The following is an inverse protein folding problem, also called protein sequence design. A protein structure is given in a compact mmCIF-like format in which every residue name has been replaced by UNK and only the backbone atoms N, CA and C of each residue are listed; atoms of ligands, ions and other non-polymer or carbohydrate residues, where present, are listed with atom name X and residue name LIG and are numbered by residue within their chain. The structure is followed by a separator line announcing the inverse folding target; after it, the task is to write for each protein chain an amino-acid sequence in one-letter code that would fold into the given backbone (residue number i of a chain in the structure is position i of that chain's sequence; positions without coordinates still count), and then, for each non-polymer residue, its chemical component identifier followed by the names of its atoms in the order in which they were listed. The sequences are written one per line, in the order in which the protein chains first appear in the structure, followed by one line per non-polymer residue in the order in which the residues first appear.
data_IF_157498107318
#
_entry.id   IF_157498107318
#
_cell.length_a   1.000
_cell.length_b   1.000
_cell.length_c   1.000
_cell.angle_alpha   90.00
_cell.angle_beta   90.00
_cell.angle_gamma   90.00
#
_symmetry.space_group_name_H-M   'P 1'
#
loop_
_entity.id
_entity.type
_entity.pdbx_description
1 polymer ?
#
# COMPACT_ATOMS: atom_id res chain seq x y z
N UNK A 1 -27.54 7.94 -12.97
CA UNK A 1 -26.47 8.48 -11.87
C UNK A 1 -27.22 8.28 -10.70
N UNK A 2 -28.27 8.78 -10.33
CA UNK A 2 -28.72 9.11 -8.83
C UNK A 2 -28.27 8.05 -7.79
N UNK A 3 -27.94 7.07 -8.10
CA UNK A 3 -27.78 5.53 -7.23
C UNK A 3 -26.42 5.58 -6.98
N UNK A 4 -25.46 6.86 -7.22
CA UNK A 4 -24.35 6.91 -7.09
C UNK A 4 -23.22 7.72 -6.63
N UNK A 5 -22.33 8.15 -6.25
CA UNK A 5 -21.49 9.47 -6.14
C UNK A 5 -19.86 8.99 -6.29
N UNK A 6 -19.41 9.52 -6.87
CA UNK A 6 -18.15 10.14 -6.86
C UNK A 6 -17.19 9.53 -5.86
N UNK A 7 -16.09 8.99 -5.39
CA UNK A 7 -14.96 9.30 -4.70
C UNK A 7 -13.94 9.93 -5.16
N UNK A 8 -13.51 9.72 -6.33
CA UNK A 8 -12.36 10.48 -6.97
C UNK A 8 -13.21 11.30 -8.04
N UNK A 9 -13.05 12.82 -8.51
CA UNK A 9 -13.82 13.59 -8.85
C UNK A 9 -13.28 13.17 -10.10
N UNK A 10 -14.23 13.12 -10.78
CA UNK A 10 -14.33 12.63 -12.74
C UNK A 10 -13.62 11.69 -13.05
N UNK A 11 -13.25 10.64 -11.97
CA UNK A 11 -12.04 9.59 -11.95
C UNK A 11 -13.50 8.00 -12.05
N UNK A 12 -13.44 8.37 -10.43
CA UNK A 12 -14.05 7.37 -9.74
C UNK A 12 -15.47 7.32 -9.44
N UNK A 13 -16.36 6.11 -9.44
CA UNK A 13 -17.30 6.37 -8.76
C UNK A 13 -17.83 4.93 -8.31
N UNK A 14 -19.05 5.34 -7.17
CA UNK A 14 -19.67 3.96 -6.72
C UNK A 14 -21.12 3.41 -6.34
N UNK A 15 -21.54 2.45 -6.15
CA UNK A 15 -23.01 2.71 -6.81
C UNK A 15 -23.84 0.91 -6.41
N UNK A 16 -24.88 1.55 -6.45
CA UNK A 16 -25.67 0.07 -6.53
C UNK A 16 -25.32 -0.60 -7.78
N UNK A 17 -25.93 -2.22 -7.66
CA UNK A 17 -26.05 -2.83 -9.05
C UNK A 17 -26.57 -2.19 -10.32
N UNK A 18 -25.90 -2.01 -11.63
CA UNK A 18 -26.69 -0.91 -12.17
C UNK A 18 -28.12 -1.80 -13.28
N UNK A 19 -28.60 -1.55 -13.71
CA UNK A 19 -30.03 -2.11 -14.51
C UNK A 19 -29.18 -2.17 -15.92
N UNK A 20 -29.52 -2.66 -17.04
CA UNK A 20 -28.91 -2.89 -18.47
C UNK A 20 -28.67 -1.18 -19.09
N UNK A 21 -30.21 -0.34 -18.89
CA UNK A 21 -30.70 0.90 -18.75
C UNK A 21 -29.05 1.84 -18.32
N UNK A 22 -28.95 1.39 -17.22
CA UNK A 22 -28.61 2.39 -16.23
C UNK A 22 -26.75 2.04 -17.20
N UNK A 23 -26.52 1.13 -17.60
CA UNK A 23 -24.85 0.80 -17.85
C UNK A 23 -24.76 1.63 -19.43
N UNK A 24 -25.66 1.85 -20.14
CA UNK A 24 -25.93 2.34 -21.22
C UNK A 24 -25.74 3.69 -20.97
N UNK A 25 -26.55 4.43 -19.93
CA UNK A 25 -26.13 5.89 -19.51
C UNK A 25 -24.70 6.06 -18.81
N UNK A 26 -24.12 4.67 -17.91
CA UNK A 26 -22.95 5.07 -17.57
C UNK A 26 -21.73 4.76 -18.63
N UNK A 27 -22.04 4.43 -19.55
CA UNK A 27 -21.00 4.44 -20.70
C UNK A 27 -21.11 5.35 -21.62
N UNK A 28 -21.89 6.31 -22.02
CA UNK A 28 -22.22 8.12 -22.49
C UNK A 28 -21.97 8.87 -21.36
N UNK A 29 -22.02 8.30 -19.63
CA UNK A 29 -20.94 9.64 -19.22
C UNK A 29 -19.53 9.19 -18.91
N UNK A 30 -18.78 8.43 -19.97
CA UNK A 30 -17.47 7.89 -19.41
C UNK A 30 -17.03 7.06 -19.01
N UNK A 31 -17.90 5.70 -18.19
CA UNK A 31 -17.52 4.71 -17.62
C UNK A 31 -16.80 4.01 -18.79
N UNK A 32 -15.80 3.22 -18.53
CA UNK A 32 -15.22 2.36 -19.37
C UNK A 32 -14.89 1.40 -18.65
N UNK A 33 -14.47 0.99 -17.07
CA UNK A 33 -14.28 -0.41 -15.65
C UNK A 33 -15.38 0.00 -14.58
N UNK A 34 -16.19 -1.61 -15.18
CA UNK A 34 -17.16 -1.64 -14.73
C UNK A 34 -16.96 -2.57 -13.42
N UNK A 35 -16.74 -2.67 -12.51
CA UNK A 35 -16.10 -3.02 -11.08
C UNK A 35 -17.49 -3.78 -10.48
N UNK A 36 -17.22 -5.36 -10.39
CA UNK A 36 -18.60 -5.76 -9.77
C UNK A 36 -18.12 -6.69 -8.35
N UNK A 37 -18.60 -6.56 -7.61
CA UNK A 37 -18.29 -7.13 -6.18
C UNK A 37 -19.53 -7.94 -5.57
N UNK A 38 -20.49 -8.47 -6.90
CA UNK A 38 -21.72 -9.15 -6.24
C UNK A 38 -20.97 -10.39 -6.30
N UNK A 39 -21.72 -11.55 -5.58
CA UNK A 39 -21.10 -13.11 -5.19
C UNK A 39 -22.39 -13.64 -6.33
N UNK A 40 -21.93 -14.60 -6.65
CA UNK A 40 -22.81 -15.06 -7.97
C UNK A 40 -23.84 -15.99 -7.74
N UNK A 41 -24.20 -16.28 -6.24
CA UNK A 41 -25.27 -16.74 -5.30
C UNK A 41 -26.80 -15.85 -5.04
N UNK A 42 -26.40 -14.55 -4.88
CA UNK A 42 -27.32 -13.39 -4.59
C UNK A 42 -28.43 -13.34 -5.41
N UNK A 43 -29.37 -13.98 -4.64
CA UNK A 43 -30.81 -13.46 -5.47
C UNK A 43 -31.24 -12.41 -6.00
N UNK A 44 -31.88 -11.82 -7.31
CA UNK A 44 -32.29 -10.79 -7.51
C UNK A 44 -31.46 -10.02 -8.13
N UNK A 45 -30.23 -10.22 -8.83
CA UNK A 45 -29.32 -9.99 -9.58
C UNK A 45 -29.51 -10.44 -10.51
N UNK A 46 -30.13 -9.30 -11.80
CA UNK A 46 -30.17 -9.88 -13.50
C UNK A 46 -28.81 -9.27 -14.27
N UNK A 47 -27.89 -10.15 -14.86
CA UNK A 47 -26.80 -9.83 -15.53
C UNK A 47 -26.84 -8.70 -16.26
N UNK A 48 -26.00 -7.77 -16.52
CA UNK A 48 -25.70 -6.75 -17.40
C UNK A 48 -24.72 -7.24 -18.42
N UNK A 49 -24.93 -6.21 -19.35
CA UNK A 49 -23.72 -6.49 -20.62
C UNK A 49 -23.28 -5.03 -20.78
N UNK A 50 -21.95 -4.82 -20.79
CA UNK A 50 -21.33 -3.42 -21.20
C UNK A 50 -20.37 -3.78 -22.51
N UNK A 51 -20.24 -2.53 -23.17
CA UNK A 51 -19.41 -2.92 -24.21
C UNK A 51 -17.73 -2.29 -23.90
N UNK A 52 -17.52 -2.65 -23.06
CA UNK A 52 -16.07 -1.85 -21.86
C UNK A 52 -15.78 -3.15 -21.00
N UNK A 53 -14.87 -2.79 -20.21
CA UNK A 53 -14.01 -3.36 -19.19
C UNK A 53 -15.05 -4.01 -18.17
N UNK A 54 -14.94 -5.12 -17.90
CA UNK A 54 -15.76 -5.75 -16.85
C UNK A 54 -15.00 -6.49 -15.85
N UNK A 55 -14.99 -5.84 -14.81
CA UNK A 55 -13.70 -6.63 -13.50
C UNK A 55 -15.13 -7.39 -12.31
N UNK A 56 -14.74 -8.75 -12.37
CA UNK A 56 -15.43 -9.47 -11.32
C UNK A 56 -14.82 -10.05 -9.69
N UNK A 57 -15.07 -9.44 -9.02
CA UNK A 57 -14.47 -9.82 -7.96
C UNK A 57 -15.12 -9.58 -6.67
N UNK A 58 -15.96 -10.85 -6.30
CA UNK A 58 -17.07 -11.86 -5.85
C UNK A 58 -16.22 -11.69 -4.21
N UNK A 59 -17.47 -10.95 -3.62
CA UNK A 59 -17.45 -10.71 -2.12
C UNK A 59 -18.97 -10.93 -1.34
N UNK A 60 -18.98 -12.58 -0.73
CA UNK A 60 -20.20 -12.70 0.00
C UNK A 60 -20.49 -10.88 0.65
N UNK A 61 -22.19 -11.28 0.20
CA UNK A 61 -23.18 -9.91 1.02
C UNK A 61 -22.50 -10.30 2.46
N UNK A 62 -22.67 -8.50 3.11
CA UNK A 62 -22.17 -7.93 4.35
C UNK A 62 -20.48 -8.73 4.64
N UNK A 63 -20.26 -9.69 4.39
CA UNK A 63 -18.59 -10.10 4.52
C UNK A 63 -17.46 -9.06 4.12
N UNK A 64 -16.40 -9.27 3.98
CA UNK A 64 -15.35 -8.86 3.57
C UNK A 64 -14.83 -10.10 2.76
N UNK A 65 -13.52 -9.55 2.21
CA UNK A 65 -12.92 -10.69 0.89
C UNK A 65 -12.19 -11.81 2.08
N UNK A 66 -12.39 -13.03 1.25
CA UNK A 66 -11.66 -14.58 2.05
C UNK A 66 -10.33 -14.29 1.81
N UNK A 67 -9.96 -14.37 0.79
CA UNK A 67 -8.61 -14.63 0.25
C UNK A 67 -7.96 -12.63 0.01
N UNK A 68 -6.95 -12.77 1.09
CA UNK A 68 -6.62 -11.24 1.68
C UNK A 68 -5.63 -10.69 0.44
N UNK A 69 -4.70 -11.62 -0.17
CA UNK A 69 -3.38 -11.09 -0.96
C UNK A 69 -4.43 -10.97 -2.05
N UNK A 70 -5.11 -11.65 -2.94
CA UNK A 70 -5.81 -12.14 -3.77
C UNK A 70 -6.57 -10.18 -3.79
N UNK A 71 -7.22 -10.29 -2.76
CA UNK A 71 -7.79 -8.72 -2.22
C UNK A 71 -6.76 -7.35 -2.47
N UNK A 72 -5.78 -7.75 -2.21
CA UNK A 72 -4.50 -6.67 -2.30
C UNK A 72 -4.65 -6.38 -3.15
N UNK A 73 -4.00 -7.16 -4.36
CA UNK A 73 -3.47 -7.53 -5.85
C UNK A 73 -4.86 -6.58 -6.46
N UNK A 74 -5.79 -7.58 -6.03
CA UNK A 74 -7.18 -6.50 -6.93
C UNK A 74 -7.30 -4.84 -6.53
N UNK A 75 -6.93 -4.51 -5.20
CA UNK A 75 -6.95 -2.88 -5.04
C UNK A 75 -5.77 -2.38 -5.27
N UNK A 76 -4.30 -2.88 -5.57
CA UNK A 76 -3.71 -2.41 -6.68
C UNK A 76 -3.71 -1.65 -7.83
N UNK A 77 -4.36 -3.14 -8.48
CA UNK A 77 -5.29 -3.24 -10.15
C UNK A 77 -5.61 -2.11 -10.33
N UNK A 78 -6.87 -2.21 -9.32
CA UNK A 78 -7.82 -0.90 -9.58
C UNK A 78 -7.09 0.68 -9.48
N UNK A 79 -6.17 0.34 -8.38
CA UNK A 79 -5.36 2.15 -8.21
C UNK A 79 -4.50 2.28 -9.65
N UNK A 80 -4.23 1.03 -10.09
CA UNK A 80 -3.30 1.63 -11.74
C UNK A 80 -4.17 1.69 -12.44
N UNK A 81 -5.44 1.05 -12.69
CA UNK A 81 -6.73 1.67 -13.44
C UNK A 81 -6.94 2.80 -13.46
N UNK A 82 -7.41 3.66 -12.30
CA UNK A 82 -7.77 4.93 -11.66
C UNK A 82 -6.43 6.00 -12.16
N UNK A 83 -5.21 5.60 -11.95
CA UNK A 83 -3.93 6.19 -12.47
C UNK A 83 -4.11 6.65 -13.91
N UNK A 84 -4.42 5.39 -14.76
CA UNK A 84 -4.03 5.43 -15.86
C UNK A 84 -4.97 6.09 -17.20
N UNK A 85 -6.65 6.37 -16.65
CA UNK A 85 -8.01 6.59 -16.65
C UNK A 85 -7.60 7.83 -17.94
N UNK A 86 -7.77 7.83 -19.07
CA UNK A 86 -7.69 9.34 -19.74
C UNK A 86 -8.85 10.51 -19.04
N UNK A 87 -9.07 11.60 -20.15
CA UNK A 87 -9.80 12.99 -19.53
C UNK A 87 -11.17 12.35 -19.92
N UNK A 88 -12.31 11.80 -19.49
CA UNK A 88 -13.28 11.24 -19.95
C UNK A 88 -13.56 10.34 -19.88
N UNK A 89 -12.64 9.32 -19.10
CA UNK A 89 -12.90 8.47 -18.78
C UNK A 89 -13.18 7.64 -17.37
N UNK A 90 -13.76 7.05 -16.85
CA UNK A 90 -14.47 6.63 -15.62
C UNK A 90 -14.46 5.30 -15.36
N UNK A 91 -14.34 5.17 -13.71
CA UNK A 91 -14.27 3.60 -12.97
C UNK A 91 -15.68 3.31 -12.36
N UNK A 92 -16.38 2.70 -12.34
CA UNK A 92 -17.24 2.49 -11.71
C UNK A 92 -17.73 1.18 -10.92
N UNK A 93 -17.56 1.27 -9.35
CA UNK A 93 -17.52 0.05 -8.33
C UNK A 93 -19.07 -0.10 -8.01
N UNK A 94 -18.68 -1.34 -7.87
CA UNK A 94 -20.62 -1.65 -7.46
C UNK A 94 -20.83 -3.37 -6.66
N UNK A 95 -21.74 -3.19 -5.60
CA UNK A 95 -21.89 -4.27 -5.36
C UNK A 95 -23.71 -4.40 -5.20
N UNK A 96 -24.10 -5.30 -4.95
CA UNK A 96 -26.00 -5.42 -5.25
C UNK A 96 -26.72 -3.83 -4.35
N UNK A 97 -26.31 -3.47 -3.37
CA UNK A 97 -26.75 -2.26 -2.80
C UNK A 97 -25.80 -0.93 -2.80
N UNK A 98 -24.49 -1.09 -3.24
CA UNK A 98 -23.55 -0.11 -3.35
C UNK A 98 -23.48 0.58 -1.86
N UNK A 99 -23.56 -0.29 -1.24
CA UNK A 99 -23.51 0.59 0.77
C UNK A 99 -21.88 -0.38 1.50
N UNK A 100 -22.23 -1.30 1.49
CA UNK A 100 -21.62 -2.25 2.05
C UNK A 100 -19.43 -2.38 1.52
N UNK A 101 -19.65 -3.51 0.61
CA UNK A 101 -18.29 -4.13 0.11
C UNK A 101 -18.38 -3.00 -0.49
N UNK A 102 -18.84 -2.27 -1.80
CA UNK A 102 -18.19 -1.32 -2.02
C UNK A 102 -17.70 0.01 -1.83
N UNK A 103 -18.33 -0.08 -0.49
CA UNK A 103 -17.76 0.61 0.23
C UNK A 103 -16.34 0.57 1.07
N UNK A 104 -16.08 -0.60 1.69
CA UNK A 104 -14.61 -1.64 2.08
C UNK A 104 -13.85 -1.46 0.47
N UNK A 105 -14.00 -1.44 -0.26
CA UNK A 105 -13.35 -1.41 -1.67
C UNK A 105 -12.73 -0.05 -1.74
N UNK A 106 -13.94 1.13 -1.52
CA UNK A 106 -13.18 2.77 -1.78
C UNK A 106 -12.47 3.45 -0.52
N UNK A 107 -12.92 2.83 0.69
CA UNK A 107 -12.19 3.76 1.77
C UNK A 107 -10.73 2.88 1.97
N UNK A 108 -10.77 1.79 1.42
CA UNK A 108 -9.02 0.99 1.43
C UNK A 108 -8.33 2.09 0.04
N UNK A 109 -8.78 1.97 -1.13
CA UNK A 109 -7.93 2.86 -2.08
C UNK A 109 -7.88 4.40 -1.89
N UNK A 110 -9.36 5.11 -0.94
CA UNK A 110 -8.86 6.57 -0.63
C UNK A 110 -7.62 6.11 0.79
N UNK A 111 -7.16 5.36 1.06
CA UNK A 111 -6.25 5.54 2.13
C UNK A 111 -4.82 4.94 1.65
N UNK A 112 -4.95 3.67 0.57
CA UNK A 112 -4.14 3.50 -0.41
C UNK A 112 -3.50 4.51 -1.03
N UNK A 113 -4.35 5.28 -1.54
CA UNK A 113 -3.81 6.16 -3.23
C UNK A 113 -3.27 7.54 -2.36
N UNK A 114 -4.04 8.56 -1.48
CA UNK A 114 -3.89 9.37 -0.64
C UNK A 114 -3.28 9.41 0.49
N UNK A 115 -2.93 8.30 0.74
CA UNK A 115 -2.19 7.74 2.45
C UNK A 115 -3.06 8.10 3.55
N UNK A 116 -4.35 8.37 3.30
CA UNK A 116 -5.49 8.66 4.52
C UNK A 116 -5.44 7.79 5.32
N UNK A 117 -5.19 7.92 6.51
CA UNK A 117 -5.63 6.77 8.10
C UNK A 117 -6.62 6.21 7.66
N UNK A 118 -7.19 5.37 8.45
CA UNK A 118 -8.30 4.06 8.02
C UNK A 118 -9.91 5.08 8.37
N UNK A 119 -9.20 5.99 9.48
CA UNK A 119 -10.05 6.90 10.49
C UNK A 119 -11.41 7.78 8.93
N UNK A 120 -10.05 8.58 8.27
CA UNK A 120 -10.14 9.29 7.49
C UNK A 120 -10.84 8.79 6.03
N UNK A 121 -10.42 7.72 5.75
CA UNK A 121 -10.32 6.85 4.89
C UNK A 121 -12.48 6.52 4.90
N UNK A 122 -12.43 6.18 5.90
CA UNK A 122 -13.91 5.74 5.95
C UNK A 122 -14.97 7.08 6.47
N UNK A 123 -14.37 7.92 6.79
CA UNK A 123 -15.13 9.36 7.24
C UNK A 123 -14.94 10.03 5.39
N UNK A 124 -14.47 9.89 4.40
CA UNK A 124 -14.28 9.92 3.50
C UNK A 124 -15.53 9.33 2.68
N UNK A 125 -15.28 8.12 2.69
CA UNK A 125 -16.40 7.22 2.01
C UNK A 125 -17.72 7.19 2.99
N UNK A 126 -17.89 7.67 3.78
CA UNK A 126 -19.43 7.55 3.91
C UNK A 126 -20.03 8.92 3.68
N UNK A 127 -19.02 9.90 3.78
CA UNK A 127 -19.41 11.36 3.05
C UNK A 127 -19.60 11.19 1.63
N UNK A 128 -18.90 10.38 1.37
CA UNK A 128 -19.47 10.51 -0.56
C UNK A 128 -20.65 9.65 -0.94
N UNK A 129 -20.68 8.53 -0.10
CA UNK A 129 -22.10 7.79 -0.17
C UNK A 129 -23.03 8.89 0.40
N UNK A 130 -23.16 9.46 1.31
CA UNK A 130 -24.43 10.21 1.32
C UNK A 130 -24.66 11.36 0.17
N UNK A 131 -23.63 11.95 -0.52
CA UNK A 131 -24.43 12.92 -1.94
C UNK A 131 -24.54 11.66 -3.08
N UNK A 132 -25.46 10.41 -2.66
CA UNK A 132 -26.20 9.79 -3.57
C UNK A 132 -28.05 10.85 -3.45
N UNK A 133 -28.62 11.07 -4.56
CA UNK A 133 -29.64 11.46 -4.69
C UNK A 133 -30.79 10.64 -4.26
N UNK A 134 -30.80 9.37 -4.33
CA UNK A 134 -31.48 8.33 -4.65
C UNK A 134 -30.87 7.15 -3.53
N UNK A 135 -31.63 7.06 -2.33
CA UNK A 135 -31.24 5.94 -1.47
C UNK A 135 -31.82 6.42 -0.22
N UNK A 136 -32.18 5.28 0.73
CA UNK A 136 -33.22 5.57 1.62
C UNK A 136 -32.54 5.39 2.56
N UNK A 137 -33.11 6.66 3.93
CA UNK A 137 -32.89 7.18 4.49
C UNK A 137 -32.21 6.40 5.53
N UNK A 138 -32.22 5.57 5.93
CA UNK A 138 -31.51 4.45 6.72
C UNK A 138 -30.50 3.94 6.19
N UNK A 139 -29.99 3.84 5.20
CA UNK A 139 -28.76 3.31 4.43
C UNK A 139 -27.58 4.84 4.61
N UNK A 140 -28.64 5.82 4.70
CA UNK A 140 -27.99 7.11 4.69
C UNK A 140 -27.34 7.67 6.28
N UNK A 141 -27.77 7.40 7.17
CA UNK A 141 -27.59 7.41 8.60
C UNK A 141 -26.78 6.32 8.93
N UNK A 142 -27.00 5.16 8.70
CA UNK A 142 -25.45 3.87 8.85
C UNK A 142 -24.18 3.89 8.03
N UNK A 143 -24.23 4.85 6.92
CA UNK A 143 -23.25 5.13 6.09
C UNK A 143 -22.63 3.73 5.26
N UNK A 144 -21.14 3.99 4.66
CA UNK A 144 -20.52 3.11 4.12
C UNK A 144 -19.30 3.14 4.58
N UNK A 145 -18.62 1.94 4.74
CA UNK A 145 -19.24 0.09 4.82
C UNK A 145 -20.14 0.58 6.11
N UNK A 146 -21.02 -0.82 5.75
CA UNK A 146 -22.36 -0.67 6.91
C UNK A 146 -21.93 -1.50 7.83
N UNK A 147 -21.15 -2.38 8.33
CA UNK A 147 -20.87 -2.94 9.52
C UNK A 147 -19.80 -3.05 9.99
N UNK A 148 -20.07 -3.51 11.45
CA UNK A 148 -18.61 -3.00 12.18
C UNK A 148 -17.10 -4.24 11.89
N UNK A 149 -17.48 -5.15 11.23
CA UNK A 149 -16.40 -6.27 10.60
C UNK A 149 -16.11 -5.37 9.45
N UNK A 150 -16.75 -5.12 8.29
CA UNK A 150 -16.01 -4.31 7.18
C UNK A 150 -15.34 -3.19 7.36
N UNK A 151 -15.67 -2.30 8.68
CA UNK A 151 -14.72 -1.46 9.16
C UNK A 151 -13.56 -1.45 9.25
N UNK A 152 -13.64 -2.47 10.61
CA UNK A 152 -12.54 -3.64 10.72
C UNK A 152 -11.95 -3.80 10.13
N UNK A 153 -12.36 -4.15 9.23
CA UNK A 153 -11.21 -4.75 7.44
C UNK A 153 -10.51 -3.59 7.32
N UNK A 154 -11.03 -2.53 7.24
CA UNK A 154 -10.32 -1.19 6.80
C UNK A 154 -9.09 -0.98 7.53
N UNK A 155 -9.39 -1.06 8.87
CA UNK A 155 -8.18 -0.61 9.75
C UNK A 155 -7.47 -2.03 9.71
N UNK A 156 -7.68 -3.48 9.33
CA UNK A 156 -6.74 -4.31 9.43
C UNK A 156 -5.67 -4.41 7.67
N UNK A 157 -6.23 -3.83 6.63
CA UNK A 157 -5.51 -3.50 5.75
C UNK A 157 -4.34 -2.23 5.71
N UNK A 158 -5.48 -1.43 6.14
CA UNK A 158 -4.65 0.24 6.39
C UNK A 158 -3.84 0.70 7.51
N UNK A 159 -4.12 0.14 8.47
CA UNK A 159 -3.15 0.76 9.60
C UNK A 159 -1.89 0.44 10.27
N UNK A 160 -0.84 1.83 10.40
CA UNK A 160 0.05 1.67 9.94
C UNK A 160 1.03 0.91 10.79
N UNK A 161 1.91 0.23 10.22
CA UNK A 161 2.97 -1.12 10.72
C UNK A 161 4.29 -0.05 11.77
N UNK A 162 4.21 -0.24 12.84
CA UNK A 162 5.24 0.71 13.36
C UNK A 162 6.62 -0.47 13.74
N UNK A 163 7.79 0.00 13.49
CA UNK A 163 9.20 -1.20 13.21
C UNK A 163 10.11 0.39 14.39
N UNK A 164 11.24 -0.49 14.76
CA UNK A 164 11.80 0.21 15.65
C UNK A 164 13.41 -0.66 15.58
N UNK A 165 14.34 -1.02 16.15
CA UNK A 165 15.36 -1.85 16.30
C UNK A 165 15.33 -3.60 16.00
N UNK A 166 16.10 -3.65 15.77
CA UNK A 166 16.06 -5.28 15.23
C UNK A 166 15.89 -6.00 16.09
N UNK A 167 16.04 -5.63 17.44
CA UNK A 167 15.92 -6.44 18.94
C UNK A 167 14.84 -6.72 19.33
N UNK A 168 13.69 -5.52 18.79
CA UNK A 168 12.46 -6.17 19.25
C UNK A 168 11.89 -6.97 18.47
N UNK A 169 11.24 -8.18 19.17
CA UNK A 169 10.59 -9.57 18.69
C UNK A 169 9.46 -9.35 17.68
N UNK A 170 9.48 -9.96 16.33
CA UNK A 170 8.51 -9.81 15.33
C UNK A 170 8.47 -9.68 14.00
N UNK A 171 7.68 -9.97 13.53
CA UNK A 171 8.02 -10.23 11.93
C UNK A 171 8.58 -8.53 11.30
N UNK A 172 8.55 -8.08 11.66
CA UNK A 172 8.66 -6.47 11.01
C UNK A 172 10.00 -6.30 11.63
N UNK A 173 10.86 -7.40 12.48
CA UNK A 173 12.13 -6.77 12.89
C UNK A 173 13.28 -6.79 11.79
N UNK A 174 13.18 -7.54 10.98
CA UNK A 174 13.71 -8.23 10.20
C UNK A 174 13.94 -6.67 8.80
N UNK A 175 13.03 -5.46 8.69
CA UNK A 175 12.63 -4.36 7.88
C UNK A 175 13.69 -3.64 8.42
N UNK A 176 14.26 -3.13 9.75
CA UNK A 176 15.45 -2.49 10.39
C UNK A 176 16.79 -3.02 9.49
N UNK A 177 17.72 -1.81 9.25
CA UNK A 177 18.77 -1.51 8.58
C UNK A 177 19.75 -2.58 9.72
N UNK A 178 19.54 -2.43 10.82
CA UNK A 178 20.45 -2.80 12.03
C UNK A 178 20.06 -4.38 12.33
N UNK A 179 19.11 -4.87 11.14
CA UNK A 179 18.71 -6.56 11.79
C UNK A 179 20.00 -7.60 10.95
N UNK A 180 20.43 -8.81 11.87
CA UNK A 180 21.17 -9.55 11.28
C UNK A 180 20.99 -10.55 9.86
N UNK A 181 20.80 -9.83 9.23
CA UNK A 181 20.41 -10.26 7.74
C UNK A 181 21.71 -9.86 6.67
N UNK A 182 22.74 -10.50 6.68
CA UNK A 182 23.49 -10.61 5.64
C UNK A 182 23.56 -9.84 4.67
N UNK A 183 24.10 -9.30 3.93
CA UNK A 183 23.95 -8.72 2.58
C UNK A 183 25.09 -8.71 1.66
N UNK A 184 25.26 -10.06 0.73
CA UNK A 184 26.09 -9.52 -0.26
C UNK A 184 26.02 -8.92 -1.74
N UNK A 185 27.01 -8.01 -1.86
CA UNK A 185 26.91 -6.91 -2.92
C UNK A 185 28.04 -7.45 -3.74
N UNK A 186 28.01 -7.50 -5.01
CA UNK A 186 28.64 -7.95 -6.25
C UNK A 186 30.59 -7.90 -5.93
N UNK A 187 30.88 -5.95 -5.89
CA UNK A 187 31.69 -5.58 -5.77
C UNK A 187 32.61 -5.37 -4.17
N UNK A 188 31.79 -5.65 -3.42
CA UNK A 188 32.35 -5.76 -2.06
C UNK A 188 31.87 -7.05 -1.17
N UNK A 189 31.33 -8.00 -1.26
CA UNK A 189 31.42 -9.08 -0.54
C UNK A 189 30.37 -9.05 -0.18
N UNK A 190 30.45 -10.02 1.18
CA UNK A 190 29.46 -9.97 2.23
C UNK A 190 29.07 -9.04 4.03
N UNK A 191 28.31 -8.35 3.75
CA UNK A 191 27.82 -7.40 5.10
C UNK A 191 27.39 -8.03 6.15
N UNK A 192 27.66 -7.66 7.83
CA UNK A 192 26.72 -8.77 8.60
C UNK A 192 25.25 -7.99 8.41
N UNK A 193 25.28 -6.95 8.53
CA UNK A 193 24.28 -5.96 8.56
C UNK A 193 23.55 -4.59 7.08
N UNK A 194 22.54 -4.66 6.76
CA UNK A 194 22.38 -3.65 5.69
C UNK A 194 22.69 -2.55 5.90
N UNK A 195 22.68 -1.65 7.68
CA UNK A 195 23.64 -0.80 8.03
C UNK A 195 24.67 -0.80 7.02
N UNK A 196 25.62 -1.61 7.75
CA UNK A 196 26.95 -1.65 7.80
C UNK A 196 27.33 -1.64 5.58
N UNK A 197 26.47 -2.51 4.83
CA UNK A 197 26.46 -2.16 3.42
C UNK A 197 26.44 -0.82 2.63
N UNK A 198 25.43 -0.37 3.43
CA UNK A 198 25.09 1.17 3.24
C UNK A 198 25.92 2.06 3.10
N UNK A 199 26.96 2.04 4.70
CA UNK A 199 27.92 2.90 5.16
C UNK A 199 29.11 2.46 4.21
N UNK A 200 29.49 1.69 3.51
CA UNK A 200 30.34 0.93 2.73
C UNK A 200 30.39 2.20 1.26
N UNK A 201 29.19 2.73 0.95
CA UNK A 201 29.43 3.06 -0.46
C UNK A 201 29.49 4.88 0.50
N UNK A 202 29.70 5.10 1.32
CA UNK A 202 30.22 6.70 1.76
C UNK A 202 31.71 7.07 1.27
N UNK A 203 32.72 5.72 1.51
CA UNK A 203 34.02 5.86 0.95
C UNK A 203 34.02 4.50 0.21
N UNK A 204 33.54 4.17 -1.11
CA UNK A 204 33.73 2.98 -1.55
C UNK A 204 35.35 2.54 -2.02
N UNK A 205 36.16 3.86 -1.93
CA UNK A 205 37.29 3.28 -2.83
C UNK A 205 38.06 3.19 -1.40
N UNK A 206 38.12 2.91 0.23
CA UNK A 206 38.92 2.95 1.34
C UNK A 206 38.61 1.48 1.60
N UNK A 207 39.58 0.64 0.94
CA UNK A 207 39.91 -1.38 1.29
C UNK A 207 39.74 -1.19 2.72
N UNK A 208 40.46 -0.69 3.67
CA UNK A 208 40.58 -0.90 4.89
C UNK A 208 39.52 -0.67 5.50
N UNK A 209 38.12 0.65 5.54
CA UNK A 209 37.11 1.06 6.04
C UNK A 209 36.21 -0.33 5.50
N UNK A 210 35.90 -0.93 4.19
CA UNK A 210 35.54 -1.78 4.10
C UNK A 210 35.47 -3.21 5.36
N UNK A 211 36.62 -3.44 5.12
CA UNK A 211 37.23 -5.21 5.82
C UNK A 211 37.03 -4.45 7.09
N UNK A 212 36.99 -3.14 7.78
CA UNK A 212 36.19 -2.83 8.90
C UNK A 212 34.69 -2.95 9.01
N UNK A 213 34.15 -2.36 8.06
CA UNK A 213 32.52 -3.04 8.68
C UNK A 213 31.69 -3.86 7.59
N UNK A 214 32.94 -4.29 7.13
CA UNK A 214 32.71 -6.30 7.09
C UNK A 214 32.77 -7.09 8.13
N UNK A 215 33.87 -6.95 9.08
CA UNK A 215 34.07 -7.35 10.05
C UNK A 215 33.25 -7.43 11.10
N UNK A 216 32.34 -5.90 11.08
CA UNK A 216 31.92 -5.71 12.22
C UNK A 216 30.39 -6.53 12.80
N UNK A 217 30.84 -6.78 14.42
CA UNK A 217 29.53 -7.43 14.50
C UNK A 217 28.32 -6.56 15.20
N UNK A 218 28.47 -5.01 14.92
CA UNK A 218 27.22 -4.84 15.62
C UNK A 218 26.95 -3.35 14.05
N UNK A 219 25.73 -3.29 13.95
CA UNK A 219 25.77 -2.30 13.16
C UNK A 219 25.57 -0.68 14.25
N UNK A 220 25.72 -0.53 15.30
CA UNK A 220 26.28 0.61 16.34
C UNK A 220 27.87 0.99 15.57
N UNK A 221 28.63 -0.05 15.56
CA UNK A 221 30.19 -0.02 15.65
C UNK A 221 30.06 0.69 14.12
N UNK A 222 29.68 0.38 12.84
CA UNK A 222 29.27 0.56 11.41
C UNK A 222 29.17 1.78 11.03
N UNK A 223 27.83 2.22 12.12
CA UNK A 223 27.18 3.62 12.32
C UNK A 223 28.16 4.66 12.70
N UNK A 224 29.10 4.37 13.73
CA UNK A 224 30.41 4.99 14.30
C UNK A 224 31.61 5.36 13.64
N UNK A 225 31.61 4.27 12.82
CA UNK A 225 33.08 4.13 12.16
C UNK A 225 32.48 4.76 11.08
N UNK A 226 31.53 5.29 10.43
CA UNK A 226 30.93 6.38 9.61
C UNK A 226 31.27 7.65 9.65
N UNK A 227 31.23 8.10 11.10
CA UNK A 227 31.29 9.67 11.41
C UNK A 227 32.87 9.67 10.98
N UNK A 228 33.84 8.68 11.02
CA UNK A 228 35.26 9.16 11.49
C UNK A 228 36.00 8.98 9.54
N UNK A 229 35.48 8.73 8.66
CA UNK A 229 35.63 9.19 7.60
C UNK A 229 35.23 10.49 6.43
N UNK A 230 36.02 10.89 5.28
CA UNK A 230 35.73 11.73 4.60
C UNK A 230 34.32 10.75 3.87
N UNK A 231 33.11 11.70 3.65
CA UNK A 231 31.98 10.67 3.00
C UNK A 231 32.15 11.41 1.41
N UNK A 232 31.80 10.74 0.68
CA UNK A 232 31.78 11.49 -0.88
C UNK A 232 30.79 12.40 -1.06
N UNK A 233 31.31 13.43 -1.73
CA UNK A 233 30.60 14.74 -1.44
C UNK A 233 29.42 14.89 -2.37
N UNK A 234 28.97 14.03 -3.15
CA UNK A 234 27.60 13.75 -3.59
C UNK A 234 26.17 12.79 -2.61
N UNK A 235 26.78 12.73 -1.84
CA UNK A 235 26.22 11.39 -0.45
C UNK A 235 24.77 11.94 -0.80
N UNK A 236 24.46 13.28 -0.50
CA UNK A 236 22.97 13.66 -0.16
C UNK A 236 22.26 13.23 -1.65
N UNK A 237 22.74 13.41 -2.64
CA UNK A 237 22.13 12.69 -3.90
C UNK A 237 21.81 11.53 -4.40
N UNK A 238 22.98 10.78 -3.98
CA UNK A 238 22.63 9.31 -3.92
C UNK A 238 22.18 8.61 -3.15
N UNK A 239 22.38 9.09 -1.51
CA UNK A 239 22.22 7.85 -0.38
C UNK A 239 20.83 7.42 -0.78
N UNK A 240 19.64 7.88 -1.03
CA UNK A 240 18.61 7.52 -1.03
C UNK A 240 18.16 6.26 -2.02
N UNK A 241 19.17 6.18 -3.28
CA UNK A 241 19.01 4.95 -4.25
C UNK A 241 20.04 3.65 -3.75
N UNK A 242 21.13 4.27 -2.90
CA UNK A 242 21.96 3.16 -2.32
C UNK A 242 21.01 2.16 -1.23
N UNK A 243 20.49 3.50 -0.33
CA UNK A 243 19.22 2.51 0.77
C UNK A 243 18.60 1.97 0.22
N UNK A 244 17.98 2.32 -1.23
CA UNK A 244 16.73 1.24 -2.22
C UNK A 244 17.58 0.19 -1.97
N UNK A 245 18.61 0.07 -3.00
CA UNK A 245 19.13 -0.87 -3.67
C UNK A 245 19.70 -1.71 -2.69
N UNK A 246 20.22 -1.36 -1.18
CA UNK A 246 20.77 -2.53 -0.83
C UNK A 246 19.69 -3.16 0.52
N UNK A 247 18.60 -2.38 0.68
CA UNK A 247 17.21 -2.42 1.31
C UNK A 247 16.79 -3.53 0.43
N UNK A 248 16.88 -3.48 -1.51
CA UNK A 248 15.88 -4.53 -2.44
C UNK A 248 16.84 -6.02 -2.44
N UNK A 249 18.19 -6.27 -2.23
CA UNK A 249 19.29 -7.15 -2.41
C UNK A 249 19.31 -7.88 -0.53
N UNK A 250 19.04 -7.15 0.05
CA UNK A 250 18.61 -7.32 1.42
C UNK A 250 17.12 -8.59 1.21
N UNK A 251 16.33 -8.40 0.83
CA UNK A 251 14.77 -8.77 0.60
C UNK A 251 14.89 -10.18 0.11
N UNK A 252 15.49 -9.57 -1.14
CA UNK A 252 15.80 -10.88 -2.32
C UNK A 252 16.43 -12.10 -1.89
N UNK A 253 17.76 -11.55 -0.92
CA UNK A 253 18.80 -12.49 -0.57
C UNK A 253 18.04 -13.47 1.15
N UNK A 254 17.02 -12.82 1.41
CA UNK A 254 16.21 -13.38 2.44
C UNK A 254 14.45 -13.52 2.07
N UNK A 255 14.31 -14.72 1.73
CA UNK A 255 12.75 -14.38 0.87
C UNK A 255 11.74 -14.64 1.82
N UNK A 256 11.73 -14.90 3.08
CA UNK A 256 11.55 -14.74 4.22
C UNK A 256 11.12 -13.30 4.44
N UNK A 257 11.66 -12.13 4.89
CA UNK A 257 11.85 -11.09 4.83
C UNK A 257 10.66 -10.43 3.66
N UNK A 258 10.68 -10.88 2.00
CA UNK A 258 10.19 -10.64 1.16
C UNK A 258 8.55 -10.70 1.39
N UNK A 259 7.94 -12.20 2.12
CA UNK A 259 7.03 -12.35 2.07
C UNK A 259 6.64 -11.79 3.15
N UNK A 260 7.46 -11.50 4.66
CA UNK A 260 6.61 -10.68 5.83
C UNK A 260 6.71 -9.39 4.94
N UNK A 261 7.72 -8.70 4.01
CA UNK A 261 6.43 -7.52 3.78
C UNK A 261 5.92 -7.35 3.02
N UNK A 262 5.02 -8.45 1.94
CA UNK A 262 4.13 -8.61 1.54
C UNK A 262 2.84 -8.85 2.38
N UNK A 263 3.19 -9.64 3.20
CA UNK A 263 1.81 -9.57 4.65
C UNK A 263 1.62 -8.38 5.39
N UNK A 264 2.28 -7.41 4.94
CA UNK A 264 1.77 -6.08 5.59
C UNK A 264 0.70 -4.98 4.81
N UNK A 265 0.19 -5.86 3.91
CA UNK A 265 -0.76 -5.31 2.71
C UNK A 265 -0.39 -4.42 2.30
N UNK A 266 -1.57 -3.25 2.15
CA UNK A 266 -1.66 -1.91 2.63
C UNK A 266 -0.70 -1.08 3.42
N UNK A 267 -0.64 -1.34 4.54
CA UNK A 267 0.09 -0.58 5.79
C UNK A 267 0.77 0.25 5.44
N UNK A 268 0.94 1.48 6.04
CA UNK A 268 2.11 2.47 5.75
C UNK A 268 2.63 1.33 6.81
N UNK A 269 4.09 2.14 6.63
CA UNK A 269 5.41 1.19 7.24
C UNK A 269 6.00 2.61 7.80
N UNK A 270 6.13 2.23 8.99
CA UNK A 270 6.67 3.61 9.53
C UNK A 270 7.90 2.93 10.39
N UNK A 271 9.07 3.53 10.55
CA UNK A 271 10.04 3.63 11.30
C UNK A 271 10.30 4.15 12.25
N UNK A 272 10.05 3.75 12.81
CA UNK A 272 9.97 5.17 14.71
C UNK A 272 11.72 4.91 15.14
N UNK A 273 11.77 6.36 15.49
CA UNK A 273 13.46 6.67 15.91
C UNK A 273 12.76 7.92 17.18
N UNK A 274 14.21 8.34 17.16
CA UNK A 274 13.94 9.19 18.68
C UNK A 274 15.40 10.66 18.10
N UNK A 275 15.86 10.12 16.93
CA UNK A 275 17.08 11.17 16.40
C UNK A 275 17.38 11.41 15.40
N UNK A 276 16.37 10.78 14.11
CA UNK A 276 16.73 10.32 13.25
C UNK A 276 15.30 10.87 12.15
N UNK A 277 15.38 12.22 11.93
CA UNK A 277 13.82 12.65 11.42
C UNK A 277 14.45 12.84 9.74
N UNK A 278 15.25 11.88 9.46
CA UNK A 278 15.36 11.86 7.66
C UNK A 278 14.87 10.49 6.89
N UNK A 279 15.60 9.12 8.00
CA UNK A 279 15.89 7.88 7.55
C UNK A 279 14.59 7.14 8.40
N UNK A 280 13.62 7.64 9.21
CA UNK A 280 12.82 7.59 10.31
C UNK A 280 11.78 8.78 10.81
N UNK A 281 11.15 8.66 11.37
CA UNK A 281 10.06 9.46 11.95
C UNK A 281 10.36 10.72 13.02
N UNK A 282 11.60 10.51 13.62
CA UNK A 282 12.07 11.40 14.68
C UNK A 282 11.09 11.36 15.87
N UNK A 283 11.20 12.77 16.22
CA UNK A 283 9.83 12.89 16.94
C UNK A 283 8.24 12.97 16.56
N UNK A 284 8.14 12.30 15.47
CA UNK A 284 7.05 12.40 14.84
C UNK A 284 6.63 13.14 13.67
N UNK A 285 7.75 13.68 12.98
CA UNK A 285 7.94 14.67 11.79
C UNK A 285 8.62 14.68 10.77
N UNK A 286 9.52 13.38 10.71
CA UNK A 286 10.57 13.17 10.27
C UNK A 286 9.70 12.50 9.15
N UNK A 287 10.69 12.37 7.67
CA UNK A 287 10.47 12.11 6.53
C UNK A 287 10.22 10.48 5.91
N UNK A 288 10.92 9.92 7.41
CA UNK A 288 10.67 8.08 7.44
C UNK A 288 11.05 7.44 5.86
N UNK A 289 12.13 8.05 5.24
CA UNK A 289 12.32 7.60 4.16
C UNK A 289 12.65 6.09 3.92
N UNK A 290 13.23 5.06 4.90
CA UNK A 290 12.98 3.67 4.69
C UNK A 290 11.77 3.30 5.06
N UNK A 291 10.94 3.84 5.86
CA UNK A 291 9.19 3.06 5.58
C UNK A 291 8.76 3.21 4.11
N UNK A 292 9.61 4.76 3.32
CA UNK A 292 9.23 4.78 2.24
C UNK A 292 9.81 4.10 1.57
N UNK A 293 10.93 3.44 1.15
CA UNK A 293 11.70 2.23 0.13
C UNK A 293 11.23 1.04 0.52
N UNK A 294 10.77 0.68 1.77
CA UNK A 294 10.03 -0.37 1.89
C UNK A 294 8.50 -0.57 1.65
N UNK A 295 7.53 0.43 1.19
CA UNK A 295 6.33 0.52 1.10
C UNK A 295 6.88 0.25 -0.84
N UNK A 296 7.78 1.13 -1.64
CA UNK A 296 8.12 1.33 -2.42
C UNK A 296 8.79 -0.20 -3.08
N UNK A 297 9.45 -1.02 -2.52
CA UNK A 297 9.95 -2.27 -2.51
C UNK A 297 8.92 -3.37 -2.53
N UNK A 298 7.55 -3.13 -1.77
CA UNK A 298 6.36 -4.00 -1.49
C UNK A 298 5.57 -3.73 -3.04
N UNK A 299 5.60 -2.31 -3.22
CA UNK A 299 4.55 -1.99 -4.42
C UNK A 299 5.14 -2.71 -5.44
N UNK A 300 6.58 -2.82 -5.60
CA UNK A 300 7.27 -3.60 -6.79
C UNK A 300 7.03 -5.26 -7.21
N UNK A 301 6.71 -5.90 -6.03
CA UNK A 301 6.61 -7.21 -5.27
C UNK A 301 4.96 -7.61 -6.24
N UNK A 302 4.48 -6.92 -5.59
CA UNK A 302 2.57 -6.92 -5.78
C UNK A 302 2.35 -6.61 -8.02
N UNK A 303 3.30 -5.64 -8.09
CA UNK A 303 3.64 -5.91 -9.81
C UNK A 303 4.12 -6.94 -10.42
N UNK A 304 4.95 -7.37 -9.93
CA UNK A 304 5.33 -8.77 -10.26
C UNK A 304 4.59 -10.37 -9.90
N UNK A 305 3.12 -9.92 -8.88
CA UNK A 305 2.23 -10.98 -9.05
C UNK A 305 1.09 -10.73 -9.86
N UNK A 306 0.83 -9.52 -10.01
CA UNK A 306 0.03 -9.07 -11.32
C UNK A 306 0.08 -9.56 -12.58
#
# INVERSE_FOLDING_TARGET
MDRSSFFIKNKAMFGSFPTQQAVEELEKEGVRFFVDLTHHDERKIVPYKTKYNYISHPIVDRNTPNNILDFILFIVYLSSIIYSLKSGELLYIHCKGGHGRSGVVVAILLSYMFKLSPEKALEYTTKYHSKRKVMRERWRIMGSPQTYHQKSFVFFCCKPLNFYRAYKVGFTAGFSNFSPHPVYIKDFGVFPTSEAAIHAYKDPTNLEYIKNLQSSLSPVFAKNLSKKINIRDDWDDVSYNIMYEIVKLKFEQHPYLKDGLIRTRLCPIIQQTRGDDYWGIGDGKGKNLLGEVLIKLRAEYYKEML
#
